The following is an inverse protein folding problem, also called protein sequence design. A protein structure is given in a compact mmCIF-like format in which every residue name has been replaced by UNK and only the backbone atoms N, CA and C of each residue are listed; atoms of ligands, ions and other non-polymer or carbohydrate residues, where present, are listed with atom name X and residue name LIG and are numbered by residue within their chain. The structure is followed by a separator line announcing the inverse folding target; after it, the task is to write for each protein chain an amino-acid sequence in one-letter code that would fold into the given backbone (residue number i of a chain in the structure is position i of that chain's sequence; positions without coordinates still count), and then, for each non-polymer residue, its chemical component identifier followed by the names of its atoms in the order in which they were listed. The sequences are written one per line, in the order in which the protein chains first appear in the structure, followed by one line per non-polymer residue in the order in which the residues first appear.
data_IF_676873241947
#
_entry.id   IF_676873241947
#
_cell.length_a   1.000
_cell.length_b   1.000
_cell.length_c   1.000
_cell.angle_alpha   90.00
_cell.angle_beta   90.00
_cell.angle_gamma   90.00
#
_symmetry.space_group_name_H-M   'P 1'
#
loop_
_entity.id
_entity.type
_entity.pdbx_description
1 polymer ?
#
# COMPACT_ATOMS: atom_id res chain seq x y z
N UNK A 1 -22.46 19.94 -13.15
CA UNK A 1 -23.92 20.56 -12.63
C UNK A 1 -23.80 20.08 -11.24
N UNK A 2 -22.80 19.20 -10.68
CA UNK A 2 -22.91 18.98 -9.15
C UNK A 2 -22.74 20.38 -8.12
N UNK A 3 -21.29 20.63 -9.02
CA UNK A 3 -20.08 21.78 -8.33
C UNK A 3 -21.40 23.53 -7.58
N UNK A 4 -22.61 23.25 -8.89
CA UNK A 4 -23.28 24.54 -8.51
C UNK A 4 -24.57 24.48 -7.46
N UNK A 5 -24.85 23.05 -7.18
CA UNK A 5 -25.42 23.25 -5.79
C UNK A 5 -24.44 23.74 -4.57
N UNK A 6 -23.40 23.03 -4.28
CA UNK A 6 -22.58 23.19 -3.02
C UNK A 6 -22.00 24.77 -3.08
N UNK A 7 -21.86 26.17 -4.29
CA UNK A 7 -21.37 27.09 -4.02
C UNK A 7 -22.65 28.24 -3.25
N UNK A 8 -23.80 27.45 -3.12
CA UNK A 8 -24.66 28.14 -2.27
C UNK A 8 -25.13 28.45 -0.70
N UNK A 9 -23.87 27.66 -0.25
CA UNK A 9 -23.56 27.13 1.35
C UNK A 9 -22.71 28.20 1.66
N UNK A 10 -23.37 29.58 3.02
CA UNK A 10 -22.78 30.82 3.07
C UNK A 10 -21.27 30.29 3.62
N UNK A 11 -21.06 29.34 3.60
CA UNK A 11 -18.88 28.96 3.86
C UNK A 11 -18.92 29.35 2.73
N UNK A 12 -18.64 28.54 1.62
CA UNK A 12 -18.44 28.45 0.19
C UNK A 12 -18.38 30.22 -0.39
N UNK A 13 -19.22 31.12 0.43
CA UNK A 13 -18.84 32.62 -0.47
C UNK A 13 -17.85 33.75 0.04
N UNK A 14 -17.55 32.93 0.99
CA UNK A 14 -15.95 33.76 1.60
C UNK A 14 -14.55 33.19 1.56
N UNK A 15 -14.57 32.03 0.10
CA UNK A 15 -13.39 31.37 -0.59
C UNK A 15 -13.34 32.28 -1.65
N UNK A 16 -12.39 33.28 -1.96
CA UNK A 16 -12.51 34.12 -3.34
C UNK A 16 -11.30 32.85 -3.88
N UNK A 17 -12.05 32.57 -5.39
CA UNK A 17 -11.45 31.92 -5.87
C UNK A 17 -11.00 32.32 -7.50
N UNK A 18 -9.73 32.92 -7.85
CA UNK A 18 -9.30 33.81 -9.14
C UNK A 18 -9.27 32.13 -10.26
N UNK A 19 -9.31 33.08 -11.24
CA UNK A 19 -9.32 32.26 -12.59
C UNK A 19 -7.70 32.91 -13.35
N UNK A 20 -7.22 31.20 -14.17
CA UNK A 20 -6.42 31.58 -15.01
C UNK A 20 -5.78 30.84 -16.05
N UNK A 21 -6.94 31.84 -17.15
CA UNK A 21 -7.12 30.88 -18.29
C UNK A 21 -5.63 30.76 -18.80
N UNK A 22 -5.69 29.66 -20.01
CA UNK A 22 -4.97 29.64 -21.33
C UNK A 22 -5.55 29.74 -22.76
N UNK A 23 -4.98 29.46 -23.44
CA UNK A 23 -5.67 29.28 -24.76
C UNK A 23 -6.67 28.18 -24.86
N UNK A 24 -6.30 27.25 -24.51
CA UNK A 24 -7.22 25.86 -23.80
C UNK A 24 -7.86 25.55 -23.39
N UNK A 25 -7.43 25.83 -21.72
CA UNK A 25 -8.19 25.22 -20.75
C UNK A 25 -8.05 26.76 -19.48
N UNK A 26 -8.77 26.71 -18.71
CA UNK A 26 -8.93 27.30 -17.48
C UNK A 26 -8.35 26.90 -16.15
N UNK A 27 -7.36 27.45 -15.56
CA UNK A 27 -6.87 27.01 -14.05
C UNK A 27 -7.95 27.69 -13.05
N UNK A 28 -8.32 27.29 -11.77
CA UNK A 28 -8.44 27.74 -10.87
C UNK A 28 -7.50 27.94 -9.61
N UNK A 29 -7.69 28.76 -8.63
CA UNK A 29 -6.85 28.70 -7.66
C UNK A 29 -8.09 30.05 -6.76
N UNK A 30 -7.07 29.16 -5.12
CA UNK A 30 -8.01 29.74 -4.15
C UNK A 30 -6.53 31.07 -3.54
N UNK A 31 -6.46 31.93 -2.99
CA UNK A 31 -5.48 32.64 -2.30
C UNK A 31 -5.57 32.62 -1.09
N UNK A 32 -4.60 32.49 -0.40
CA UNK A 32 -4.55 31.68 0.88
C UNK A 32 -4.50 33.62 1.77
N UNK A 33 -5.09 32.52 2.73
CA UNK A 33 -5.75 34.23 3.78
C UNK A 33 -4.65 34.47 4.66
N UNK A 34 -3.60 34.03 4.85
CA UNK A 34 -2.57 34.16 5.92
C UNK A 34 -1.52 34.74 4.92
N UNK A 35 -0.85 36.12 4.80
CA UNK A 35 0.00 36.59 4.34
C UNK A 35 1.12 36.01 4.56
N UNK A 36 2.11 35.67 4.08
CA UNK A 36 4.01 35.68 4.37
C UNK A 36 4.05 34.06 4.44
N UNK A 37 3.25 32.92 4.25
CA UNK A 37 3.72 31.44 3.80
C UNK A 37 4.19 31.58 2.63
N UNK A 38 5.33 30.82 2.30
CA UNK A 38 5.37 30.04 0.80
C UNK A 38 4.62 29.26 0.52
N UNK A 39 3.81 29.63 -0.82
CA UNK A 39 2.96 29.33 -1.20
C UNK A 39 3.77 27.80 -2.48
N UNK A 40 3.54 26.50 -2.50
CA UNK A 40 3.82 25.75 -3.83
C UNK A 40 2.38 25.53 -4.60
N UNK A 41 3.25 25.36 -5.85
CA UNK A 41 2.12 25.02 -6.92
C UNK A 41 2.92 24.27 -8.12
N UNK A 42 2.32 22.37 -8.23
CA UNK A 42 2.65 21.41 -8.49
C UNK A 42 1.64 21.42 -9.78
N UNK A 43 2.24 20.84 -11.13
CA UNK A 43 1.57 20.74 -12.48
C UNK A 43 2.60 19.04 -12.78
N UNK A 44 1.48 17.73 -12.96
CA UNK A 44 1.93 16.75 -13.18
C UNK A 44 1.33 16.48 -14.68
N UNK A 45 2.62 16.28 -15.20
CA UNK A 45 2.31 15.91 -16.98
C UNK A 45 1.77 17.66 -17.72
N UNK A 46 3.10 17.86 -18.55
CA UNK A 46 2.88 19.33 -18.57
C UNK A 46 3.12 19.04 -20.53
N UNK A 47 2.40 20.09 -21.23
CA UNK A 47 2.99 20.17 -22.33
C UNK A 47 3.09 21.67 -22.91
N UNK A 48 2.25 22.48 -22.45
CA UNK A 48 2.81 23.88 -22.76
C UNK A 48 1.49 24.92 -22.16
N UNK A 49 1.90 25.03 -21.11
CA UNK A 49 1.11 26.04 -19.95
C UNK A 49 1.44 27.47 -19.48
N UNK A 50 2.00 27.68 -20.06
CA UNK A 50 3.07 28.81 -19.73
C UNK A 50 2.54 30.20 -19.18
N UNK A 51 1.16 30.32 -19.91
CA UNK A 51 0.13 31.84 -19.80
C UNK A 51 -0.47 31.40 -18.08
N UNK A 52 -0.82 30.80 -17.93
CA UNK A 52 -1.29 30.32 -16.65
C UNK A 52 -0.08 30.55 -15.53
N UNK A 53 0.72 29.75 -15.45
CA UNK A 53 2.05 29.96 -14.49
C UNK A 53 2.15 31.41 -14.27
N UNK A 54 2.18 32.02 -15.67
CA UNK A 54 3.12 33.20 -15.14
C UNK A 54 1.65 34.48 -14.62
N UNK A 55 0.55 33.70 -14.99
CA UNK A 55 -0.29 34.77 -14.19
C UNK A 55 -0.59 34.08 -12.72
N UNK A 56 -0.60 33.47 -12.55
CA UNK A 56 -0.49 32.78 -10.84
C UNK A 56 0.86 33.40 -9.94
N UNK A 57 2.27 33.59 -10.76
CA UNK A 57 3.37 34.06 -9.91
C UNK A 57 2.96 35.50 -9.95
N UNK A 58 2.17 35.92 -10.49
CA UNK A 58 2.16 37.68 -10.62
C UNK A 58 0.84 37.36 -9.10
N UNK A 59 -0.15 36.79 -9.13
CA UNK A 59 -1.49 36.68 -8.11
C UNK A 59 -0.56 36.28 -6.84
N UNK A 60 -0.07 35.09 -6.35
CA UNK A 60 0.27 34.65 -5.70
C UNK A 60 1.99 35.29 -5.22
N UNK A 61 2.50 36.06 -4.81
CA UNK A 61 3.55 36.50 -4.37
C UNK A 61 4.45 35.63 -3.36
N UNK A 62 5.57 35.17 -4.47
CA UNK A 62 6.38 34.16 -2.93
C UNK A 62 5.86 32.82 -3.46
N UNK A 63 5.32 32.12 -4.53
CA UNK A 63 4.76 31.44 -5.00
C UNK A 63 5.69 30.60 -5.99
N UNK A 64 6.28 29.32 -5.38
CA UNK A 64 7.17 28.40 -5.78
C UNK A 64 6.69 27.13 -6.85
N UNK A 65 6.90 27.73 -8.26
CA UNK A 65 6.61 26.49 -9.14
C UNK A 65 7.34 25.02 -9.53
N UNK A 66 6.87 24.35 -9.75
CA UNK A 66 7.15 22.92 -10.14
C UNK A 66 6.26 22.10 -11.27
N UNK A 67 7.28 21.67 -12.76
CA UNK A 67 6.69 21.28 -13.32
C UNK A 67 7.09 19.73 -13.40
N UNK A 68 6.36 18.66 -14.15
CA UNK A 68 6.42 17.38 -14.33
C UNK A 68 6.15 17.07 -16.31
N UNK A 69 6.97 16.93 -16.44
CA UNK A 69 6.57 15.69 -18.14
C UNK A 69 7.61 14.48 -18.21
N UNK A 70 6.94 13.35 -18.89
CA UNK A 70 7.40 12.05 -19.02
C UNK A 70 8.81 11.90 -20.11
N UNK A 71 8.74 13.01 -20.80
CA UNK A 71 9.88 13.11 -22.47
C UNK A 71 10.38 14.21 -22.24
N UNK A 72 10.89 14.19 -21.40
CA UNK A 72 12.57 15.19 -21.77
C UNK A 72 12.00 16.68 -22.25
N UNK A 73 11.20 17.05 -21.96
CA UNK A 73 10.57 18.64 -21.84
C UNK A 73 11.31 19.55 -20.98
N UNK A 74 11.63 20.53 -21.32
CA UNK A 74 11.85 21.83 -20.35
C UNK A 74 10.46 22.81 -20.72
N UNK A 75 10.41 23.10 -19.47
CA UNK A 75 9.75 24.50 -19.46
C UNK A 75 9.98 25.62 -18.56
N UNK A 76 10.78 26.29 -18.79
CA UNK A 76 11.14 27.67 -18.59
C UNK A 76 10.29 28.64 -17.33
N UNK A 77 9.18 28.44 -17.38
CA UNK A 77 8.08 29.13 -16.44
C UNK A 77 7.82 28.41 -15.59
N UNK A 78 8.31 27.36 -15.25
CA UNK A 78 8.61 26.53 -14.28
C UNK A 78 9.88 27.18 -13.54
N UNK A 79 10.04 27.52 -11.66
CA UNK A 79 11.26 27.76 -11.06
C UNK A 79 11.89 25.93 -11.12
N UNK A 80 11.69 25.18 -11.38
CA UNK A 80 11.87 23.75 -11.33
C UNK A 80 11.25 22.62 -12.56
N UNK A 81 11.79 21.94 -13.15
CA UNK A 81 10.83 21.42 -14.08
C UNK A 81 11.79 19.85 -13.95
N UNK A 82 10.64 18.92 -13.94
CA UNK A 82 11.17 17.36 -13.69
C UNK A 82 10.79 16.26 -14.77
N UNK A 83 11.85 15.58 -15.44
CA UNK A 83 11.40 14.21 -16.15
C UNK A 83 10.69 12.95 -15.63
N UNK A 84 9.55 13.26 -15.04
CA UNK A 84 8.83 12.52 -13.91
C UNK A 84 7.34 12.37 -14.81
N UNK A 85 6.79 11.16 -14.93
CA UNK A 85 5.25 10.93 -15.17
C UNK A 85 4.91 10.55 -13.78
N UNK A 86 4.00 11.35 -12.98
CA UNK A 86 3.65 10.91 -11.61
C UNK A 86 1.70 10.50 -11.98
N UNK A 87 1.78 9.20 -11.33
CA UNK A 87 0.09 8.59 -11.58
C UNK A 87 -0.32 9.17 -10.55
N UNK A 88 -1.92 8.64 -11.04
CA UNK A 88 -3.12 8.96 -9.91
C UNK A 88 -3.21 7.92 -9.08
N UNK A 89 -2.09 7.05 -8.52
CA UNK A 89 -2.17 5.89 -7.81
C UNK A 89 -0.97 5.83 -6.68
N UNK A 90 -0.36 6.82 -6.28
CA UNK A 90 1.13 6.94 -5.53
C UNK A 90 2.14 6.41 -6.73
N UNK A 91 1.91 6.35 -7.76
CA UNK A 91 2.94 5.47 -9.27
C UNK A 91 3.11 6.90 -9.42
N UNK A 92 4.64 6.34 -9.46
CA UNK A 92 5.46 7.20 -10.96
C UNK A 92 6.57 6.29 -11.40
N UNK A 93 7.04 7.57 -12.59
CA UNK A 93 8.67 6.85 -13.68
C UNK A 93 9.09 7.95 -13.77
N UNK A 94 10.46 8.03 -13.18
CA UNK A 94 11.58 8.98 -13.45
C UNK A 94 11.88 8.33 -15.04
N UNK A 95 12.14 9.29 -16.23
CA UNK A 95 12.61 8.76 -16.73
C UNK A 95 13.79 9.37 -17.12
N UNK A 96 15.31 8.48 -17.44
CA UNK A 96 16.69 8.73 -17.28
C UNK A 96 17.15 8.60 -18.64
N UNK A 97 17.70 9.99 -19.20
CA UNK A 97 18.79 10.03 -20.07
C UNK A 97 20.22 10.20 -20.27
N UNK A 98 21.11 9.73 -20.85
CA UNK A 98 21.93 9.89 -21.76
C UNK A 98 23.08 10.84 -21.96
N UNK A 99 23.94 11.44 -22.20
CA UNK A 99 24.52 12.82 -22.35
C UNK A 99 23.94 12.95 -23.68
N UNK A 100 23.37 12.19 -24.50
CA UNK A 100 22.75 12.89 -25.56
C UNK A 100 21.71 12.72 -26.09
N UNK A 101 20.77 12.27 -24.87
CA UNK A 101 19.43 13.06 -24.59
C UNK A 101 18.53 11.53 -25.29
N UNK A 102 19.03 10.31 -25.33
CA UNK A 102 17.95 9.27 -25.02
C UNK A 102 18.03 9.10 -24.42
N UNK A 103 16.56 8.06 -24.12
CA UNK A 103 16.03 7.15 -22.92
C UNK A 103 16.80 6.30 -22.46
N UNK A 104 17.74 6.08 -21.17
CA UNK A 104 18.56 4.72 -20.61
C UNK A 104 17.57 3.85 -20.07
N UNK A 105 17.10 4.11 -19.11
CA UNK A 105 16.13 3.69 -17.64
C UNK A 105 14.65 4.76 -17.63
N UNK A 106 13.73 3.80 -17.58
CA UNK A 106 12.55 4.40 -16.66
C UNK A 106 12.36 3.58 -15.18
N UNK A 107 12.76 4.59 -14.33
CA UNK A 107 12.57 4.37 -12.96
C UNK A 107 11.34 4.07 -12.13
N UNK A 108 10.77 3.23 -11.17
CA UNK A 108 9.87 3.37 -10.15
C UNK A 108 9.88 4.21 -9.44
N UNK A 109 9.22 5.21 -8.75
CA UNK A 109 8.83 5.85 -7.98
C UNK A 109 7.43 6.86 -7.27
N UNK A 110 7.54 6.19 -5.92
CA UNK A 110 5.82 6.30 -5.36
C UNK A 110 5.77 8.16 -5.30
N UNK A 111 4.31 8.45 -5.79
CA UNK A 111 4.40 10.12 -5.49
C UNK A 111 4.69 10.16 -4.24
N UNK A 112 4.35 9.93 -3.20
CA UNK A 112 5.18 10.48 -1.35
C UNK A 112 6.75 10.74 -1.89
N UNK A 113 7.02 9.42 -2.33
CA UNK A 113 8.75 10.13 -2.82
C UNK A 113 9.15 11.09 -3.71
N UNK A 114 8.15 11.07 -4.72
CA UNK A 114 8.50 12.48 -5.33
C UNK A 114 8.21 14.01 -4.70
N UNK A 115 7.13 14.00 -3.83
CA UNK A 115 6.80 15.34 -3.00
C UNK A 115 8.21 15.20 -2.52
N UNK A 116 8.27 14.23 -0.94
CA UNK A 116 9.60 14.33 -0.34
C UNK A 116 11.05 13.96 -0.48
N UNK A 117 11.29 13.42 -1.59
CA UNK A 117 12.57 13.08 -1.93
C UNK A 117 13.30 14.41 -3.27
N UNK A 118 12.20 14.48 -3.77
CA UNK A 118 12.67 15.02 -4.87
C UNK A 118 12.30 16.74 -5.24
N UNK A 119 11.12 17.12 -4.47
CA UNK A 119 10.40 18.22 -4.18
C UNK A 119 10.85 19.10 -2.99
N UNK A 120 11.39 18.21 -2.61
CA UNK A 120 11.87 18.35 -0.80
C UNK A 120 10.56 19.02 -0.43
N UNK A 121 9.42 18.88 -0.52
CA UNK A 121 8.24 18.98 0.08
C UNK A 121 7.20 18.16 0.71
N UNK A 122 6.92 18.37 1.74
CA UNK A 122 6.01 17.11 2.45
C UNK A 122 4.81 17.06 1.73
N UNK A 123 4.90 16.19 1.00
CA UNK A 123 2.76 16.12 0.33
C UNK A 123 2.02 16.39 1.50
N UNK A 124 0.80 17.00 0.94
CA UNK A 124 0.29 17.39 2.08
C UNK A 124 -0.72 15.99 2.07
N UNK A 125 0.20 15.03 3.27
CA UNK A 125 -0.72 14.03 3.35
C UNK A 125 -1.83 14.21 4.49
N UNK A 126 -3.24 14.33 4.26
CA UNK A 126 -4.18 14.56 5.43
C UNK A 126 -3.75 13.81 6.67
N UNK A 127 -3.17 15.05 7.84
CA UNK A 127 -2.59 14.47 8.87
C UNK A 127 -3.30 12.77 9.47
N UNK A 128 -2.67 12.16 9.61
CA UNK A 128 -3.62 10.85 10.18
C UNK A 128 -3.36 10.75 11.70
N UNK A 129 -4.52 11.13 12.10
CA UNK A 129 -4.38 11.55 13.70
C UNK A 129 -4.80 10.05 14.45
N UNK A 130 -4.18 9.43 14.73
CA UNK A 130 -4.71 8.18 15.30
C UNK A 130 -5.08 8.44 16.85
N UNK A 131 -4.53 9.37 17.78
CA UNK A 131 -5.33 9.93 18.58
C UNK A 131 -6.71 10.64 18.83
N UNK A 132 -7.10 11.21 17.96
CA UNK A 132 -8.63 11.17 17.46
C UNK A 132 -9.26 10.49 17.07
N UNK A 133 -9.26 9.30 16.67
CA UNK A 133 -10.16 8.58 16.21
C UNK A 133 -11.29 7.89 17.44
N UNK A 134 -12.17 7.61 16.74
CA UNK A 134 -13.39 7.20 17.59
C UNK A 134 -12.92 5.85 18.56
N UNK A 135 -13.45 5.67 19.08
CA UNK A 135 -13.66 4.27 19.80
C UNK A 135 -14.60 3.30 19.24
N UNK A 136 -14.37 2.24 18.82
CA UNK A 136 -15.28 1.33 18.09
C UNK A 136 -15.52 0.09 18.71
N UNK A 137 -16.86 -0.57 18.95
CA UNK A 137 -17.05 -1.93 18.95
C UNK A 137 -17.29 -2.44 18.01
N UNK A 138 -15.92 -3.40 17.48
CA UNK A 138 -15.67 -4.99 16.64
C UNK A 138 -16.56 -5.73 16.78
N UNK A 139 -17.72 -5.98 17.36
CA UNK A 139 -19.28 -7.02 17.27
C UNK A 139 -20.05 -6.13 16.69
N UNK A 140 -20.17 -5.08 16.45
CA UNK A 140 -21.49 -4.69 15.75
C UNK A 140 -20.94 -3.07 14.76
N UNK A 141 -21.74 -3.24 13.19
CA UNK A 141 -21.43 -2.44 12.49
C UNK A 141 -21.97 -1.47 12.98
N UNK A 142 -20.84 -0.18 12.53
CA UNK A 142 -21.08 1.09 12.98
C UNK A 142 -22.57 1.43 12.19
N UNK A 143 -23.52 2.24 12.56
CA UNK A 143 -24.66 2.92 12.09
C UNK A 143 -24.14 3.83 11.20
N UNK A 144 -22.99 3.96 11.05
CA UNK A 144 -22.36 5.36 9.67
C UNK A 144 -21.34 5.02 9.05
N UNK A 145 -21.27 4.01 8.46
CA UNK A 145 -20.11 3.52 7.86
C UNK A 145 -19.43 4.52 7.05
N UNK A 146 -18.17 4.55 7.24
CA UNK A 146 -17.21 5.21 6.32
C UNK A 146 -17.53 5.68 4.82
N UNK A 147 -17.37 3.80 4.72
CA UNK A 147 -17.51 3.43 3.49
C UNK A 147 -18.84 1.84 2.96
N UNK A 148 -19.43 2.45 1.94
CA UNK A 148 -20.52 0.80 1.68
C UNK A 148 -19.57 -0.19 1.06
N UNK A 149 -19.01 -0.97 2.65
CA UNK A 149 -18.56 -2.04 2.22
C UNK A 149 -19.22 -3.26 1.47
N UNK A 150 -20.26 -3.04 1.51
CA UNK A 150 -21.36 -4.11 0.61
C UNK A 150 -21.04 -3.77 -0.83
N UNK A 151 -21.27 -2.43 -1.37
CA UNK A 151 -20.96 -2.05 -2.58
C UNK A 151 -19.55 -1.90 -3.61
N UNK A 152 -18.60 -2.19 -2.48
CA UNK A 152 -17.11 -2.34 -2.89
C UNK A 152 -16.95 -3.58 -3.04
N UNK A 153 -17.60 -4.68 -2.15
CA UNK A 153 -17.36 -6.02 -2.19
C UNK A 153 -18.12 -6.62 -3.40
N UNK A 154 -19.20 -6.08 -3.72
CA UNK A 154 -20.08 -6.68 -4.93
C UNK A 154 -19.65 -6.11 -6.56
N UNK A 155 -19.05 -4.87 -6.49
CA UNK A 155 -18.41 -4.09 -7.76
C UNK A 155 -16.97 -4.94 -7.69
N UNK A 156 -16.26 -5.01 -6.97
CA UNK A 156 -15.21 -5.79 -6.92
C UNK A 156 -15.02 -7.52 -7.73
N UNK A 157 -15.65 -7.93 -7.14
CA UNK A 157 -15.78 -9.19 -7.44
C UNK A 157 -16.51 -10.19 -9.02
N UNK A 158 -17.80 -8.75 -8.60
CA UNK A 158 -18.43 -9.02 -10.19
C UNK A 158 -16.92 -8.44 -11.36
N UNK A 159 -16.03 -7.40 -11.44
CA UNK A 159 -14.96 -7.33 -12.34
C UNK A 159 -13.98 -8.49 -11.82
N UNK A 160 -13.48 -9.20 -10.96
CA UNK A 160 -12.54 -10.08 -10.75
C UNK A 160 -13.28 -11.26 -11.24
N UNK A 161 -13.76 -11.89 -10.75
CA UNK A 161 -14.73 -12.88 -11.41
C UNK A 161 -14.62 -13.12 -12.69
N UNK A 162 -15.11 -12.04 -13.48
CA UNK A 162 -15.19 -11.57 -15.28
C UNK A 162 -13.70 -12.18 -16.00
N UNK A 163 -12.54 -11.44 -14.92
CA UNK A 163 -11.37 -11.67 -15.27
C UNK A 163 -10.38 -13.08 -15.05
N UNK A 164 -10.75 -13.59 -14.01
CA UNK A 164 -10.16 -14.93 -13.53
C UNK A 164 -10.75 -15.96 -14.76
N UNK A 165 -12.01 -15.94 -14.78
CA UNK A 165 -12.61 -16.73 -15.74
C UNK A 165 -11.62 -17.20 -17.22
N UNK A 166 -10.74 -16.52 -17.41
CA UNK A 166 -9.77 -15.96 -19.16
C UNK A 166 -8.59 -17.10 -18.18
N UNK A 167 -8.67 -17.22 -17.18
CA UNK A 167 -6.85 -18.38 -16.79
C UNK A 167 -7.42 -19.06 -16.04
N UNK A 168 -8.50 -19.64 -15.92
CA UNK A 168 -8.61 -20.96 -15.38
C UNK A 168 -7.92 -22.16 -15.83
N UNK A 169 -7.63 -21.97 -16.34
CA UNK A 169 -6.55 -23.29 -16.80
C UNK A 169 -5.11 -22.86 -16.97
N UNK A 170 -4.71 -21.65 -17.37
CA UNK A 170 -3.57 -21.70 -17.72
C UNK A 170 -3.40 -20.70 -16.42
N UNK A 171 -2.56 -21.06 -15.13
CA UNK A 171 -1.94 -20.51 -13.71
C UNK A 171 -0.94 -19.20 -14.01
N UNK A 172 -0.08 -20.03 -14.70
CA UNK A 172 1.59 -18.70 -15.60
C UNK A 172 0.79 -17.81 -16.21
N UNK A 173 -0.23 -18.16 -17.37
CA UNK A 173 -0.92 -16.68 -17.94
C UNK A 173 -1.27 -15.86 -16.83
N UNK A 174 -1.91 -16.40 -15.70
CA UNK A 174 -2.75 -15.45 -14.91
C UNK A 174 -1.79 -14.76 -14.27
N UNK A 175 -0.53 -15.42 -13.37
CA UNK A 175 0.39 -15.05 -12.60
C UNK A 175 1.58 -13.28 -13.03
N UNK A 176 1.64 -13.95 -14.76
CA UNK A 176 1.72 -13.27 -16.08
C UNK A 176 1.46 -11.82 -16.48
N UNK A 177 0.16 -12.31 -16.33
CA UNK A 177 -0.82 -11.13 -16.41
C UNK A 177 -1.39 -10.23 -15.23
N UNK A 178 -1.26 -10.38 -13.95
CA UNK A 178 -1.88 -9.99 -12.90
C UNK A 178 -1.66 -8.50 -13.10
N UNK A 179 -0.79 -8.15 -12.83
CA UNK A 179 -0.37 -6.44 -12.64
C UNK A 179 -1.01 -5.76 -14.18
N UNK A 180 -1.48 -6.28 -15.01
CA UNK A 180 -2.34 -5.61 -16.64
C UNK A 180 -3.53 -5.77 -16.46
N UNK A 181 -3.83 -6.75 -15.71
CA UNK A 181 -5.56 -7.49 -16.06
C UNK A 181 -6.56 -6.75 -15.04
N UNK A 182 -5.55 -7.09 -13.32
CA UNK A 182 -6.42 -7.02 -12.58
C UNK A 182 -6.82 -5.30 -11.64
N UNK A 183 -5.72 -4.82 -11.75
CA UNK A 183 -5.62 -3.16 -11.80
C UNK A 183 -7.02 -2.79 -12.38
N UNK A 184 -7.57 -3.21 -13.30
CA UNK A 184 -8.83 -2.49 -13.29
C UNK A 184 -9.61 -2.76 -12.67
N UNK A 185 -9.92 -3.75 -11.70
CA UNK A 185 -10.70 -3.50 -10.65
C UNK A 185 -10.51 -2.82 -9.35
N UNK A 186 -9.48 -1.84 -9.53
CA UNK A 186 -8.86 -1.19 -8.38
C UNK A 186 -9.57 0.41 -8.78
N UNK A 187 -9.68 0.03 -9.61
CA UNK A 187 -10.14 1.62 -10.67
C UNK A 187 -11.83 1.81 -10.12
N UNK A 188 -12.49 0.62 -10.41
CA UNK A 188 -13.97 0.43 -10.06
C UNK A 188 -14.33 1.76 -9.27
N UNK A 189 -15.68 2.50 -9.00
CA UNK A 189 -16.06 3.44 -8.62
C UNK A 189 -16.28 3.27 -7.15
N UNK A 190 -16.67 2.11 -6.66
CA UNK A 190 -16.28 2.30 -5.10
C UNK A 190 -15.03 1.45 -5.01
N UNK A 191 -14.51 0.70 -5.44
CA UNK A 191 -13.26 0.05 -5.29
C UNK A 191 -12.14 1.17 -4.58
N UNK A 192 -11.81 1.98 -6.19
CA UNK A 192 -10.76 2.96 -5.61
C UNK A 192 -11.31 3.85 -4.80
N UNK A 193 -12.13 4.01 -3.95
CA UNK A 193 -12.79 4.64 -2.69
C UNK A 193 -11.84 3.93 -1.51
N UNK A 194 -11.14 3.13 -1.60
CA UNK A 194 -10.58 2.21 -0.20
C UNK A 194 -9.13 3.38 -0.03
N UNK A 195 -9.26 4.00 1.44
CA UNK A 195 -7.87 4.77 1.59
C UNK A 195 -6.57 4.11 2.01
N UNK A 196 -6.42 3.19 0.33
CA UNK A 196 -5.01 2.81 0.16
C UNK A 196 -4.18 3.51 0.63
N UNK A 197 -3.13 3.58 1.75
CA UNK A 197 -2.01 4.43 1.93
C UNK A 197 -0.39 3.63 1.63
N UNK A 198 0.19 4.03 0.68
CA UNK A 198 1.48 3.83 0.37
C UNK A 198 2.93 3.75 1.49
N UNK A 199 3.05 3.15 1.95
CA UNK A 199 4.72 2.58 2.81
C UNK A 199 5.64 2.76 2.24
N UNK A 200 6.71 3.18 1.40
CA UNK A 200 7.76 3.48 0.89
C UNK A 200 8.65 3.29 1.58
N UNK A 201 9.75 2.08 1.44
CA UNK A 201 11.61 1.74 2.15
C UNK A 201 12.15 2.43 0.93
N UNK A 202 11.95 2.81 -0.20
CA UNK A 202 13.18 2.71 -0.88
C UNK A 202 13.24 1.78 -2.37
N UNK A 203 12.96 0.96 -1.45
CA UNK A 203 13.16 -0.65 -2.37
C UNK A 203 12.06 -1.31 -2.81
N UNK A 204 10.88 -1.06 -2.08
CA UNK A 204 9.58 -1.91 -2.46
C UNK A 204 8.43 -1.50 -1.56
N UNK A 205 7.46 -0.53 -2.05
CA UNK A 205 6.17 -0.64 -1.70
C UNK A 205 5.83 -1.58 -0.83
N UNK A 206 5.09 -1.04 0.31
CA UNK A 206 3.81 -1.61 0.89
C UNK A 206 2.31 -0.73 1.02
N UNK A 207 1.28 -1.44 0.95
CA UNK A 207 0.41 -1.04 1.11
C UNK A 207 -0.84 -1.02 2.67
N UNK A 208 -1.28 0.25 3.21
CA UNK A 208 -2.43 -0.44 4.29
C UNK A 208 -3.11 0.49 3.98
N UNK A 209 -4.32 0.07 4.32
CA UNK A 209 -5.45 0.96 5.06
C UNK A 209 -5.72 1.25 6.43
N UNK A 210 -5.02 2.42 7.24
CA UNK A 210 -5.16 2.42 8.11
C UNK A 210 -6.29 2.28 9.17
N UNK A 211 -6.29 2.01 10.27
CA UNK A 211 -7.41 2.23 10.70
C UNK A 211 -8.62 3.37 11.40
N UNK A 212 -9.76 3.48 11.14
CA UNK A 212 -10.78 4.09 10.88
C UNK A 212 -11.00 4.29 12.99
N UNK A 213 -10.97 3.42 13.42
CA UNK A 213 -10.99 3.28 14.98
C UNK A 213 -10.04 3.29 15.95
N UNK A 214 -10.24 3.16 17.11
CA UNK A 214 -9.43 2.06 18.18
C UNK A 214 -10.20 1.71 19.17
N UNK A 215 -9.79 0.54 19.01
CA UNK A 215 -10.82 -0.79 20.11
C UNK A 215 -11.26 -0.18 21.34
N UNK A 216 -12.31 -0.34 21.80
CA UNK A 216 -12.98 0.42 22.40
C UNK A 216 -12.30 -0.90 23.65
N UNK A 217 -12.35 -2.01 23.52
CA UNK A 217 -12.70 -2.90 24.21
C UNK A 217 -11.45 -3.09 24.69
N UNK A 218 -10.77 -3.26 26.37
CA UNK A 218 -10.30 -4.39 26.97
C UNK A 218 -10.46 -5.70 27.50
N UNK A 219 -9.99 -6.74 27.09
CA UNK A 219 -10.22 -7.89 27.32
C UNK A 219 -9.79 -9.22 26.48
N UNK A 220 -8.74 -9.77 26.58
CA UNK A 220 -8.54 -10.50 27.01
C UNK A 220 -8.24 -10.65 28.41
N UNK A 221 -8.78 -11.61 29.03
CA UNK A 221 -8.00 -11.87 30.48
C UNK A 221 -6.78 -12.76 29.87
N UNK A 222 -5.45 -11.94 30.09
CA UNK A 222 -3.89 -13.06 30.07
C UNK A 222 -4.24 -13.89 31.11
N UNK A 223 -3.96 -15.42 31.24
CA UNK A 223 -3.94 -16.27 32.07
C UNK A 223 -3.43 -15.64 33.52
N UNK A 224 -2.86 -14.35 33.80
CA UNK A 224 -2.74 -13.75 34.77
C UNK A 224 -3.78 -12.40 35.24
N UNK A 225 -4.33 -12.71 34.46
CA UNK A 225 -5.61 -11.43 35.25
C UNK A 225 -5.08 -10.05 34.75
N UNK A 226 -4.46 -10.04 33.39
CA UNK A 226 -3.96 -8.33 32.85
C UNK A 226 -5.37 -8.01 32.09
N UNK A 227 -5.41 -6.95 32.19
CA UNK A 227 -6.22 -5.90 30.93
C UNK A 227 -5.43 -5.47 29.60
N UNK A 228 -5.48 -6.10 28.81
CA UNK A 228 -4.70 -5.81 27.38
C UNK A 228 -5.82 -4.69 26.50
N UNK A 229 -4.85 -3.87 25.91
CA UNK A 229 -5.46 -3.54 24.40
C UNK A 229 -5.28 -4.19 23.36
N UNK A 230 -6.23 -4.09 22.37
CA UNK A 230 -5.79 -5.03 21.35
C UNK A 230 -4.99 -3.53 20.46
N UNK A 231 -3.91 -4.22 20.51
CA UNK A 231 -2.79 -3.65 19.32
C UNK A 231 -3.05 -4.16 18.34
N UNK A 232 -2.47 -3.36 17.32
CA UNK A 232 -2.36 -3.70 15.71
C UNK A 232 -1.43 -3.78 15.50
N UNK A 233 -1.27 -5.34 15.07
CA UNK A 233 -0.10 -6.14 14.57
C UNK A 233 0.41 -6.20 13.06
N UNK A 234 1.93 -6.18 13.16
CA UNK A 234 2.37 -6.68 11.88
C UNK A 234 3.58 -7.40 11.87
N UNK A 235 3.22 -8.68 11.14
CA UNK A 235 4.12 -9.93 10.75
C UNK A 235 4.53 -9.59 9.21
N UNK A 236 5.96 -9.66 9.47
CA UNK A 236 6.62 -9.60 8.31
C UNK A 236 7.63 -11.14 8.02
N UNK A 237 7.15 -11.76 7.30
CA UNK A 237 7.62 -12.91 6.39
C UNK A 237 8.95 -12.88 5.99
N UNK A 238 10.49 -12.59 5.53
CA UNK A 238 11.30 -12.06 5.14
C UNK A 238 11.73 -10.20 4.99
N UNK A 239 11.67 -10.46 6.24
CA UNK A 239 12.07 -8.69 6.73
C UNK A 239 13.21 -8.57 6.21
N UNK A 240 13.61 -7.23 5.39
CA UNK A 240 14.65 -6.44 4.77
C UNK A 240 15.67 -5.54 5.97
N UNK A 241 16.93 -5.63 5.75
CA UNK A 241 17.66 -4.39 6.39
C UNK A 241 16.93 -3.18 6.29
N UNK A 242 16.05 -2.61 5.58
CA UNK A 242 15.54 -1.39 5.05
C UNK A 242 14.25 -1.50 5.56
N UNK A 243 14.14 -0.75 6.85
CA UNK A 243 12.90 -0.93 7.95
C UNK A 243 11.96 0.39 7.39
N UNK A 244 12.35 1.39 6.68
CA UNK A 244 11.64 2.60 7.09
C UNK A 244 10.17 2.34 7.02
N UNK A 245 9.63 1.65 6.45
CA UNK A 245 8.06 1.13 6.10
C UNK A 245 7.68 1.05 7.31
N UNK A 246 8.01 0.07 8.11
CA UNK A 246 7.74 -0.51 9.39
C UNK A 246 8.27 0.72 10.58
N UNK A 247 8.91 1.56 10.12
CA UNK A 247 9.43 2.97 11.12
C UNK A 247 8.14 3.51 10.79
N UNK A 248 7.87 4.46 9.65
CA UNK A 248 6.74 4.86 9.10
C UNK A 248 5.27 4.50 9.95
N UNK A 249 5.19 3.16 9.61
CA UNK A 249 3.35 2.64 10.63
C UNK A 249 4.14 3.08 12.21
N UNK A 250 4.92 2.63 12.44
CA UNK A 250 5.22 2.57 13.81
C UNK A 250 4.98 3.66 14.04
N UNK A 251 5.53 5.07 13.69
CA UNK A 251 5.17 6.40 14.09
C UNK A 251 3.78 6.92 13.86
N UNK A 252 2.65 6.09 12.77
CA UNK A 252 1.41 6.45 13.29
C UNK A 252 0.84 5.59 13.63
N UNK A 253 0.78 4.60 14.56
CA UNK A 253 0.20 3.69 15.44
C UNK A 253 0.76 3.58 16.58
N UNK A 254 0.40 4.21 17.50
CA UNK A 254 0.90 4.34 18.84
C UNK A 254 0.41 2.49 20.01
N UNK A 255 -0.33 1.91 19.27
CA UNK A 255 -0.40 0.49 19.94
C UNK A 255 -0.23 -0.34 18.76
N UNK A 256 0.98 -0.20 18.71
CA UNK A 256 1.47 -1.59 17.81
C UNK A 256 2.28 -2.18 17.83
N UNK A 257 2.38 -3.88 17.74
CA UNK A 257 3.20 -4.34 17.91
C UNK A 257 3.86 -5.21 16.22
N UNK A 258 5.32 -5.58 16.34
CA UNK A 258 5.80 -5.80 15.15
C UNK A 258 6.64 -6.62 15.08
N UNK A 259 6.55 -7.54 14.78
CA UNK A 259 7.02 -9.19 14.79
C UNK A 259 8.41 -9.76 13.09
N UNK A 260 8.97 -9.67 13.25
CA UNK A 260 10.05 -9.93 11.86
C UNK A 260 10.86 -11.58 11.52
N UNK A 261 10.73 -11.68 10.70
CA UNK A 261 12.09 -12.89 10.74
C UNK A 261 12.45 -12.69 9.44
N UNK A 262 13.74 -13.17 9.58
CA UNK A 262 14.40 -12.88 8.03
C UNK A 262 16.04 -14.24 8.04
N UNK A 263 15.63 -14.95 7.63
CA UNK A 263 17.00 -16.22 7.86
C UNK A 263 18.48 -15.34 7.68
N UNK A 264 18.29 -13.87 7.19
CA UNK A 264 20.11 -13.65 6.58
C UNK A 264 20.49 -12.79 7.87
N UNK A 265 19.50 -11.58 7.87
CA UNK A 265 20.25 -10.60 8.81
C UNK A 265 19.51 -10.91 10.39
N UNK A 266 20.30 -10.88 11.37
CA UNK A 266 20.65 -10.57 12.63
C UNK A 266 20.05 -9.29 13.37
N UNK A 267 19.35 -9.48 14.37
CA UNK A 267 18.22 -8.33 14.79
C UNK A 267 18.06 -7.17 13.68
N UNK A 268 16.97 -7.05 14.03
CA UNK A 268 16.36 -5.59 13.30
C UNK A 268 15.74 -5.04 14.51
N UNK A 269 15.77 -3.63 14.57
CA UNK A 269 15.63 -2.75 15.86
C UNK A 269 14.38 -2.28 15.44
N UNK A 270 13.51 -1.71 14.39
CA UNK A 270 12.05 -1.71 13.91
C UNK A 270 10.91 -2.42 14.41
N UNK A 271 11.31 -3.92 14.72
CA UNK A 271 10.72 -5.04 15.11
C UNK A 271 10.67 -4.95 16.41
N UNK A 272 9.42 -5.31 17.11
CA UNK A 272 9.57 -5.33 18.91
C UNK A 272 9.93 -6.94 19.32
N UNK A 273 10.00 -8.11 18.09
CA UNK A 273 10.30 -9.13 18.17
C UNK A 273 10.91 -9.48 16.74
N UNK A 274 12.18 -9.98 16.92
CA UNK A 274 12.64 -10.42 15.42
C UNK A 274 13.50 -11.47 15.82
N UNK A 275 13.10 -12.37 14.76
CA UNK A 275 14.14 -13.90 15.05
C UNK A 275 14.96 -14.34 13.42
N UNK A 276 15.83 -14.61 13.75
CA UNK A 276 17.00 -15.04 12.02
C UNK A 276 16.26 -16.56 11.70
N UNK A 277 15.35 -16.52 11.46
CA UNK A 277 14.44 -17.91 11.13
C UNK A 277 14.01 -17.83 9.61
N UNK A 278 13.84 -19.03 8.93
CA UNK A 278 12.62 -19.35 7.87
C UNK A 278 12.13 -19.71 8.69
N UNK A 279 10.56 -19.88 7.79
CA UNK A 279 9.81 -20.83 7.81
C UNK A 279 9.67 -21.67 6.76
N UNK A 280 9.43 -22.90 7.59
CA UNK A 280 9.37 -24.45 7.11
C UNK A 280 8.32 -25.03 7.78
N UNK A 281 8.09 -26.26 6.50
CA UNK A 281 7.25 -27.52 7.48
C UNK A 281 8.10 -28.33 8.24
N UNK A 282 8.77 -28.39 8.15
CA UNK A 282 9.82 -29.25 9.30
C UNK A 282 11.09 -28.34 9.81
N UNK A 283 11.11 -29.02 11.31
CA UNK A 283 12.11 -28.02 11.91
C UNK A 283 13.21 -28.67 11.94
N UNK A 284 13.50 -28.69 10.43
CA UNK A 284 15.26 -28.35 10.45
C UNK A 284 15.78 -27.56 9.30
N UNK A 285 17.49 -27.41 9.07
CA UNK A 285 17.64 -26.82 8.62
C UNK A 285 17.40 -26.79 7.14
N UNK A 286 17.15 -25.66 6.44
CA UNK A 286 16.96 -25.66 5.06
C UNK A 286 18.02 -25.09 3.88
N UNK A 287 18.28 -26.33 3.05
CA UNK A 287 19.63 -25.87 2.16
C UNK A 287 19.24 -24.81 0.69
N UNK A 288 20.00 -24.31 1.28
CA UNK A 288 20.07 -22.95 -0.12
C UNK A 288 19.72 -23.67 -1.54
N UNK A 289 18.87 -23.00 -1.76
CA UNK A 289 18.82 -23.28 -3.37
C UNK A 289 19.64 -22.45 -4.56
N UNK A 290 19.92 -21.47 -4.47
CA UNK A 290 20.95 -20.65 -5.13
C UNK A 290 22.30 -20.73 -3.92
N UNK A 291 23.02 -21.34 -4.79
CA UNK A 291 24.95 -21.28 -4.76
C UNK A 291 25.60 -19.96 -4.68
N UNK A 292 24.81 -18.90 -5.71
CA UNK A 292 25.10 -17.27 -6.29
C UNK A 292 24.39 -16.21 -5.17
N UNK A 293 23.69 -16.48 -3.81
CA UNK A 293 23.22 -15.52 -3.34
C UNK A 293 24.30 -15.39 -2.45
N UNK A 294 24.66 -13.70 -2.11
CA UNK A 294 25.49 -12.56 -1.49
C UNK A 294 25.67 -13.57 -0.11
N UNK A 295 24.98 -14.66 0.39
CA UNK A 295 24.87 -15.01 1.66
C UNK A 295 25.49 -16.43 1.67
N UNK A 296 26.21 -16.74 0.45
CA UNK A 296 26.41 -18.05 0.06
C UNK A 296 27.79 -18.98 1.12
N UNK A 297 27.68 -18.01 2.18
CA UNK A 297 28.86 -18.62 3.37
C UNK A 297 28.33 -19.61 4.27
N UNK A 298 26.85 -19.59 4.57
CA UNK A 298 25.72 -20.27 4.94
C UNK A 298 24.92 -21.52 4.13
N UNK A 299 25.59 -22.64 3.62
CA UNK A 299 24.71 -24.01 2.90
C UNK A 299 23.57 -24.02 3.63
N UNK A 300 23.12 -23.26 4.28
CA UNK A 300 22.19 -23.92 5.56
C UNK A 300 21.44 -22.65 6.21
N UNK A 301 19.80 -23.00 6.10
CA UNK A 301 19.32 -21.64 7.22
C UNK A 301 18.87 -21.88 8.36
N UNK A 302 18.91 -21.36 9.68
CA UNK A 302 17.65 -22.00 10.78
C UNK A 302 16.39 -21.91 9.98
N UNK A 303 15.70 -22.55 10.83
CA UNK A 303 14.31 -22.54 10.42
C UNK A 303 13.23 -22.57 11.53
N UNK A 304 11.92 -22.64 11.32
CA UNK A 304 11.14 -22.66 12.58
C UNK A 304 9.84 -23.77 11.86
N UNK A 305 9.11 -24.84 12.17
CA UNK A 305 8.07 -25.03 11.78
C UNK A 305 6.92 -23.74 11.41
N UNK A 306 5.82 -23.50 10.46
CA UNK A 306 4.88 -22.78 9.98
C UNK A 306 4.06 -22.43 10.90
N UNK A 307 3.13 -23.74 11.47
CA UNK A 307 2.25 -23.53 12.73
C UNK A 307 3.27 -22.81 14.40
N UNK A 308 4.24 -23.52 14.15
CA UNK A 308 4.51 -23.26 15.44
C UNK A 308 4.98 -21.82 15.53
N UNK A 309 5.65 -21.13 14.83
CA UNK A 309 5.76 -19.64 14.53
C UNK A 309 4.50 -19.07 14.89
N UNK A 310 3.58 -19.59 13.88
CA UNK A 310 2.23 -18.17 14.40
C UNK A 310 1.47 -18.39 15.54
N UNK A 311 1.17 -19.58 16.06
CA UNK A 311 0.89 -19.87 17.93
C UNK A 311 1.62 -19.76 18.50
N UNK A 312 3.02 -19.84 18.56
CA UNK A 312 3.78 -19.41 19.86
C UNK A 312 4.72 -18.29 20.04
N UNK A 313 5.33 -17.45 18.51
CA UNK A 313 6.01 -16.61 18.19
C UNK A 313 4.97 -15.35 18.03
N UNK A 314 3.91 -15.68 17.53
CA UNK A 314 3.14 -14.60 16.95
C UNK A 314 2.31 -14.26 18.03
N UNK A 315 1.64 -15.83 18.14
CA UNK A 315 0.92 -15.43 19.76
C UNK A 315 -1.00 -14.86 19.75
N UNK A 316 -0.97 -14.26 18.78
CA UNK A 316 -2.30 -13.42 18.43
C UNK A 316 -3.35 -14.38 17.86
N UNK A 317 -4.45 -13.66 17.85
CA UNK A 317 -5.69 -14.63 17.16
C UNK A 317 -6.12 -13.36 16.01
N UNK A 318 -5.52 -12.51 16.16
CA UNK A 318 -5.61 -11.62 15.14
C UNK A 318 -4.78 -10.71 14.31
N UNK A 319 -4.06 -10.61 13.15
CA UNK A 319 -3.00 -10.11 12.53
C UNK A 319 -3.73 -9.12 11.40
N UNK A 320 -3.35 -8.10 11.80
CA UNK A 320 -3.74 -6.95 10.98
C UNK A 320 -3.03 -6.58 9.89
N UNK A 321 -1.88 -6.66 9.87
CA UNK A 321 -1.12 -6.72 8.58
C UNK A 321 0.55 -7.88 8.42
N UNK A 322 -0.32 -8.44 7.26
CA UNK A 322 0.92 -9.90 7.26
C UNK A 322 1.50 -9.44 5.91
N UNK A 323 2.54 -9.22 6.07
CA UNK A 323 3.97 -9.01 4.71
C UNK A 323 4.81 -10.04 4.28
N UNK A 324 4.33 -10.99 3.45
CA UNK A 324 4.98 -12.10 2.87
C UNK A 324 6.04 -12.12 1.34
N UNK A 325 7.24 -12.10 1.95
CA UNK A 325 8.59 -11.95 1.09
C UNK A 325 8.64 -13.28 0.80
N UNK A 326 9.40 -14.08 0.09
CA UNK A 326 9.89 -15.14 -0.43
C UNK A 326 11.46 -14.73 -0.23
N UNK A 327 11.97 -15.41 1.23
CA UNK A 327 13.21 -15.13 1.52
C UNK A 327 13.58 -16.81 2.17
N UNK A 328 14.48 -16.84 1.16
CA UNK A 328 15.14 -18.45 1.61
C UNK A 328 14.36 -19.43 2.22
N UNK A 329 13.22 -19.42 2.61
CA UNK A 329 11.89 -20.17 3.85
C UNK A 329 10.64 -21.06 2.18
N UNK A 330 10.16 -21.84 2.72
CA UNK A 330 8.91 -22.36 1.87
C UNK A 330 7.53 -21.94 2.60
N UNK A 331 6.93 -20.68 2.88
CA UNK A 331 5.92 -20.26 3.27
C UNK A 331 4.75 -20.82 2.51
N UNK A 332 3.81 -21.30 2.75
CA UNK A 332 2.72 -22.53 1.96
C UNK A 332 1.48 -21.65 2.13
N UNK A 333 1.34 -20.47 1.49
CA UNK A 333 0.73 -19.61 2.14
C UNK A 333 -0.88 -19.85 1.14
N UNK A 334 -1.08 -20.28 0.23
CA UNK A 334 -1.96 -21.39 0.07
C UNK A 334 -2.95 -22.05 0.73
N UNK A 335 -2.02 -23.18 1.77
CA UNK A 335 -2.82 -23.74 2.57
C UNK A 335 -2.84 -23.20 4.01
N UNK A 336 -2.39 -21.95 4.09
CA UNK A 336 -2.77 -20.95 5.15
C UNK A 336 -3.67 -20.27 5.03
N UNK A 337 -4.41 -19.63 4.11
CA UNK A 337 -5.34 -18.55 3.49
C UNK A 337 -6.95 -18.93 2.88
N UNK A 338 -6.32 -19.91 2.24
CA UNK A 338 -8.09 -20.30 1.96
C UNK A 338 -8.81 -20.95 2.89
N UNK A 339 -9.83 -21.39 2.76
CA UNK A 339 -10.90 -21.64 4.04
C UNK A 339 -10.77 -22.97 4.16
N UNK A 340 -11.10 -23.47 5.51
CA UNK A 340 -10.36 -24.70 6.37
C UNK A 340 -9.06 -24.26 6.20
N UNK A 341 -8.64 -23.48 5.84
CA UNK A 341 -6.75 -23.46 5.72
C UNK A 341 -5.94 -23.37 7.32
N UNK A 342 -4.69 -23.17 7.50
CA UNK A 342 -4.07 -23.42 8.61
C UNK A 342 -4.78 -22.33 9.35
N UNK A 343 -4.68 -20.89 9.10
CA UNK A 343 -5.20 -19.59 9.69
C UNK A 343 -6.49 -20.21 10.47
N UNK A 344 -8.01 -20.59 9.52
CA UNK A 344 -8.93 -21.17 10.39
C UNK A 344 -8.94 -22.04 11.32
N UNK A 345 -8.08 -22.67 11.24
CA UNK A 345 -7.71 -24.40 12.03
C UNK A 345 -7.43 -23.51 12.96
N UNK A 346 -5.78 -22.80 13.01
CA UNK A 346 -6.01 -21.75 14.93
C UNK A 346 -6.30 -20.77 15.13
N UNK A 347 -7.60 -20.33 14.58
CA UNK A 347 -8.27 -19.49 15.14
C UNK A 347 -7.62 -17.98 14.63
N UNK A 348 -7.03 -17.97 13.71
CA UNK A 348 -6.28 -16.87 13.45
C UNK A 348 -6.92 -15.93 12.17
N UNK A 349 -7.27 -14.89 12.10
CA UNK A 349 -7.68 -13.75 11.25
C UNK A 349 -6.90 -12.99 10.90
N UNK A 350 -6.47 -12.70 9.73
CA UNK A 350 -5.57 -11.85 8.69
C UNK A 350 -6.56 -10.93 8.46
N UNK A 351 -6.58 -9.52 8.52
CA UNK A 351 -7.16 -8.82 8.09
C UNK A 351 -6.80 -7.96 6.30
N UNK A 352 -5.16 -7.88 6.32
CA UNK A 352 -4.70 -6.96 5.23
C UNK A 352 -3.50 -7.94 5.39
N UNK A 353 -2.79 -8.19 3.97
CA UNK A 353 -1.79 -8.83 3.43
C UNK A 353 -0.70 -8.16 2.35
N UNK A 354 0.51 -7.90 2.39
CA UNK A 354 1.03 -7.55 1.22
C UNK A 354 1.80 -9.02 1.18
N UNK A 355 1.89 -9.35 -0.35
CA UNK A 355 2.56 -10.92 -0.59
C UNK A 355 3.51 -10.29 -1.93
N UNK A 356 4.84 -10.90 -1.78
CA UNK A 356 5.38 -11.45 -3.26
C UNK A 356 5.60 -12.33 -3.51
N UNK A 357 5.26 -12.77 -5.01
CA UNK A 357 5.14 -14.18 -5.70
C UNK A 357 5.83 -13.95 -6.91
N UNK A 358 6.88 -15.21 -6.50
CA UNK A 358 7.85 -15.53 -7.30
C UNK A 358 7.11 -16.00 -8.73
N UNK A 359 7.76 -15.70 -10.14
CA UNK A 359 7.27 -16.12 -11.14
C UNK A 359 6.84 -17.53 -11.48
N UNK A 360 7.95 -18.78 -10.66
CA UNK A 360 7.62 -19.84 -10.26
C UNK A 360 6.66 -20.36 -9.29
N UNK A 361 5.75 -19.93 -8.73
CA UNK A 361 4.36 -19.97 -7.87
C UNK A 361 2.99 -19.71 -8.50
N UNK A 362 3.38 -19.90 -9.76
CA UNK A 362 1.73 -19.37 -10.24
C UNK A 362 0.97 -20.61 -9.98
N UNK A 363 1.12 -21.67 -10.00
CA UNK A 363 0.26 -23.19 -9.47
C UNK A 363 -0.26 -23.06 -8.06
N UNK A 364 0.68 -22.43 -7.60
CA UNK A 364 0.36 -22.06 -6.12
C UNK A 364 -0.48 -20.56 -5.87
N UNK A 365 -0.39 -19.38 -6.51
CA UNK A 365 -0.87 -18.56 -6.95
C UNK A 365 -2.41 -18.50 -6.94
N UNK A 366 -2.38 -19.46 -8.18
CA UNK A 366 -3.84 -19.90 -8.56
C UNK A 366 -5.01 -20.61 -7.77
N UNK A 367 -4.35 -21.43 -7.01
CA UNK A 367 -4.48 -22.40 -6.20
C UNK A 367 -5.07 -21.57 -4.65
N UNK A 368 -4.50 -20.50 -4.34
CA UNK A 368 -4.86 -19.18 -3.70
C UNK A 368 -6.40 -18.60 -4.51
N UNK A 369 -5.80 -17.62 -5.31
CA UNK A 369 -6.86 -16.71 -5.93
C UNK A 369 -8.25 -17.16 -6.07
N UNK A 370 -8.41 -18.52 -6.78
CA UNK A 370 -9.80 -18.77 -7.30
C UNK A 370 -10.77 -19.12 -6.34
N UNK A 371 -10.30 -20.25 -5.43
CA UNK A 371 -11.29 -19.60 -4.21
C UNK A 371 -11.63 -18.34 -3.53
N UNK A 372 -10.25 -17.47 -3.50
CA UNK A 372 -10.54 -16.46 -2.66
C UNK A 372 -11.40 -15.62 -2.89
N UNK A 373 -11.51 -15.65 -4.43
CA UNK A 373 -12.72 -14.70 -5.30
C UNK A 373 -14.04 -15.16 -5.58
N UNK A 374 -14.16 -16.96 -5.41
CA UNK A 374 -15.50 -17.90 -5.65
C UNK A 374 -15.98 -17.53 -4.45
N UNK A 375 -15.32 -17.21 -3.19
CA UNK A 375 -15.81 -17.25 -1.73
C UNK A 375 -16.17 -15.92 -0.93
N UNK A 376 -15.53 -14.84 -2.19
CA UNK A 376 -15.93 -13.40 -2.13
C UNK A 376 -15.06 -13.29 -0.74
N UNK A 377 -13.49 -13.85 -0.31
CA UNK A 377 -13.28 -13.61 0.67
C UNK A 377 -11.89 -12.54 0.88
N UNK A 378 -11.00 -11.93 0.29
CA UNK A 378 -10.00 -11.01 -0.38
C UNK A 378 -10.27 -10.51 -1.41
N UNK A 379 -10.33 -9.06 -1.15
CA UNK A 379 -10.17 -7.92 -2.18
C UNK A 379 -8.58 -7.64 -3.04
N UNK A 380 -8.21 -8.12 -3.49
CA UNK A 380 -6.92 -7.86 -3.82
C UNK A 380 -6.41 -6.33 -5.19
N UNK A 381 -5.54 -5.53 -4.82
CA UNK A 381 -5.46 -4.13 -5.41
C UNK A 381 -3.75 -3.95 -5.45
N UNK A 382 -3.41 -3.11 -6.11
CA UNK A 382 -2.10 -2.17 -6.27
C UNK A 382 -1.05 -3.64 -6.79
N UNK A 383 -1.45 -4.19 -8.29
CA UNK A 383 -1.04 -5.27 -8.42
C UNK A 383 0.21 -4.68 -9.43
N UNK A 384 1.51 -5.19 -9.05
CA UNK A 384 2.46 -4.86 -9.87
C UNK A 384 3.72 -5.88 -10.06
N UNK A 385 4.44 -5.78 -11.27
CA UNK A 385 5.81 -6.77 -11.19
C UNK A 385 6.85 -6.02 -10.64
N UNK A 386 7.85 -6.35 -10.14
CA UNK A 386 9.20 -6.09 -10.05
C UNK A 386 9.75 -5.67 -11.02
N UNK A 387 10.73 -5.00 -11.64
CA UNK A 387 11.86 -4.69 -12.37
C UNK A 387 12.50 -6.27 -12.87
N UNK A 388 12.63 -6.83 -14.22
CA UNK A 388 12.98 -7.95 -14.86
C UNK A 388 11.58 -9.29 -14.50
N UNK A 389 10.47 -8.16 -14.05
CA UNK A 389 9.16 -9.66 -13.88
C UNK A 389 9.18 -10.51 -13.12
N UNK A 390 10.53 -10.97 -12.90
CA UNK A 390 10.88 -11.84 -11.65
C UNK A 390 9.43 -12.22 -10.23
N UNK A 391 9.09 -10.56 -9.88
CA UNK A 391 8.13 -11.15 -8.83
C UNK A 391 7.12 -10.35 -9.20
N UNK A 392 5.77 -10.80 -8.80
CA UNK A 392 4.56 -10.44 -8.67
C UNK A 392 4.34 -9.56 -7.42
N UNK A 393 4.21 -8.08 -7.06
CA UNK A 393 3.67 -7.93 -5.71
C UNK A 393 2.34 -7.22 -5.80
N UNK A 394 1.28 -7.58 -4.84
CA UNK A 394 0.12 -7.53 -4.69
C UNK A 394 -0.64 -7.16 -3.41
N UNK A 395 -1.33 -6.39 -2.83
CA UNK A 395 -2.21 -6.07 -1.43
C UNK A 395 -3.17 -6.95 -1.75
N UNK A 396 -3.98 -7.53 -0.52
CA UNK A 396 -4.97 -8.03 -0.20
C UNK A 396 -5.38 -7.75 1.11
N UNK A 397 -6.93 -7.55 1.13
CA UNK A 397 -7.78 -7.17 2.09
C UNK A 397 -8.92 -8.11 2.22
N UNK A 398 -8.98 -8.61 3.57
CA UNK A 398 -10.03 -9.35 3.99
C UNK A 398 -11.49 -8.79 4.05
N UNK A 399 -11.99 -9.14 3.46
CA UNK A 399 -13.80 -8.67 3.09
C UNK A 399 -14.56 -9.42 3.97
N UNK A 400 -14.29 -10.63 4.17
CA UNK A 400 -14.98 -11.91 4.69
C UNK A 400 -15.16 -12.10 6.06
N UNK A 401 -14.20 -11.74 6.90
CA UNK A 401 -14.50 -10.98 8.32
C UNK A 401 -14.58 -9.93 8.98
N UNK A 402 -16.11 -9.89 9.49
CA UNK A 402 -16.26 -8.55 9.91
C UNK A 402 -16.25 -7.38 10.86
N UNK A 403 -14.73 -8.31 11.73
CA UNK A 403 -13.82 -7.34 12.32
C UNK A 403 -12.93 -6.67 11.67
N UNK A 404 -12.02 -7.35 10.23
CA UNK A 404 -11.66 -6.04 10.14
C UNK A 404 -12.04 -5.20 8.72
N UNK A 405 -13.78 -5.75 8.12
CA UNK A 405 -14.84 -4.65 7.91
C UNK A 405 -14.52 -3.39 8.51
N UNK A 406 -15.05 -3.90 9.91
CA UNK A 406 -15.67 -2.77 10.75
C UNK A 406 -14.17 -1.65 11.39
N UNK A 407 -13.34 -2.54 11.20
CA UNK A 407 -11.68 -1.48 11.77
C UNK A 407 -11.27 -0.74 10.32
N UNK A 408 -11.51 -1.54 9.37
CA UNK A 408 -10.88 -0.48 7.91
C UNK A 408 -12.21 0.07 7.35
N UNK A 409 -12.55 -0.22 7.40
CA UNK A 409 -13.86 0.03 6.16
C UNK A 409 -15.58 0.66 7.10
N UNK A 410 -15.42 0.22 8.29
CA UNK A 410 -16.79 1.71 8.65
C UNK A 410 -15.85 2.78 9.43
#
# INVERSE_FOLDING_TARGET
MIASECSSEQYMKDIEVSQFPTKRKVYWGVSPKKKGKRSVFVVLGIRNESEAISLMKRTFKGLKTYGTSAYGSTNKDFDQFYNYAIGVNDTGLQTIYDEQGNIVELKDLSTPSFFTDVLKEKPPLIPYKYEELPICDLTTDSPKPLHNSESIVNEFFKCASMILLRFSMNPQGMLFNWPYTIYVCDEEDFTSKIPLRSFDNGQKQYWAVLPNCVSSLPIYFDMKNNLKQEKTTLVTLGASENSKSEEDIKGLLKDFDSIGIDPFHGKNSAYDKFNQVALSTDNNKLLMADSNDKYSDKNYVATVNQQKFFNETVGVKKIDMLWINPNAGNFEYEKYLNKDGEFEKMGIKVCQINIEITKNDAEKWSKLITPLVQEKRFIFMRPMSTEGGDLTRTFLLNVADPECIRKYLH
#
